data_IF_664724055407
#
_entry.id   IF_664724055407
#
_cell.length_a   1.000
_cell.length_b   1.000
_cell.length_c   1.000
_cell.angle_alpha   90.00
_cell.angle_beta   90.00
_cell.angle_gamma   90.00
#
_symmetry.space_group_name_H-M   'P 1'
#
loop_
_entity.id
_entity.type
_entity.pdbx_description
1 polymer ?
#
# COMPACT_ATOMS: atom_id res chain seq x y z
N UNK A 1 -22.28 -37.45 24.88
CA UNK A 1 -22.43 -36.67 23.96
C UNK A 1 -21.53 -35.37 23.75
N UNK A 2 -20.51 -35.11 22.80
CA UNK A 2 -19.29 -34.20 22.85
C UNK A 2 -20.35 -33.16 21.82
N UNK A 3 -20.27 -31.91 22.82
CA UNK A 3 -20.68 -31.14 21.97
C UNK A 3 -19.72 -30.29 20.88
N UNK A 4 -19.87 -30.54 19.39
CA UNK A 4 -19.17 -30.17 18.29
C UNK A 4 -19.07 -28.10 19.18
N UNK A 5 -17.55 -28.01 18.66
CA UNK A 5 -17.74 -26.22 18.80
C UNK A 5 -17.83 -25.62 17.75
N UNK A 6 -18.99 -25.80 17.23
CA UNK A 6 -19.14 -25.09 15.98
C UNK A 6 -19.53 -23.60 16.07
N UNK A 7 -18.25 -22.77 16.58
CA UNK A 7 -18.07 -21.67 16.70
C UNK A 7 -18.66 -21.14 14.92
N UNK A 8 -19.26 -20.14 15.03
CA UNK A 8 -19.74 -20.13 13.13
C UNK A 8 -18.84 -18.83 13.05
N UNK A 9 -18.02 -18.52 13.19
CA UNK A 9 -17.28 -17.69 12.35
C UNK A 9 -17.91 -16.92 11.12
N UNK A 10 -18.45 -15.67 11.09
CA UNK A 10 -19.06 -15.29 10.14
C UNK A 10 -17.97 -15.29 8.32
N UNK A 11 -18.80 -16.00 8.14
CA UNK A 11 -17.14 -15.92 6.51
C UNK A 11 -17.92 -15.27 5.76
N UNK A 12 -18.70 -14.12 6.04
CA UNK A 12 -18.59 -12.78 5.37
C UNK A 12 -17.49 -11.91 5.88
N UNK A 13 -16.43 -12.18 5.67
CA UNK A 13 -15.28 -11.13 5.75
C UNK A 13 -15.87 -10.09 4.95
N UNK A 14 -15.71 -8.75 5.65
CA UNK A 14 -15.35 -7.42 5.44
C UNK A 14 -14.99 -7.53 3.59
N UNK A 15 -16.18 -6.43 3.01
CA UNK A 15 -15.55 -6.45 1.50
C UNK A 15 -14.41 -6.70 0.87
N UNK A 16 -13.86 -7.51 0.28
CA UNK A 16 -12.67 -7.54 -0.08
C UNK A 16 -12.02 -6.26 -0.82
N UNK A 17 -12.80 -5.26 -1.66
CA UNK A 17 -12.29 -3.78 -2.29
C UNK A 17 -11.88 -2.81 -1.49
N UNK A 18 -12.51 -2.94 0.23
CA UNK A 18 -11.94 -2.51 1.43
C UNK A 18 -10.99 -2.67 1.78
N UNK A 19 -10.39 -3.81 2.03
CA UNK A 19 -8.95 -3.94 1.91
C UNK A 19 -7.99 -3.56 0.98
N UNK A 20 -8.37 -3.71 -0.17
CA UNK A 20 -7.37 -2.73 -1.30
C UNK A 20 -7.72 -1.36 -1.40
N UNK A 21 -8.36 -0.52 -0.45
CA UNK A 21 -8.88 0.54 -0.85
C UNK A 21 -8.03 1.38 0.53
N UNK A 22 -8.25 0.24 1.78
CA UNK A 22 -7.35 0.55 3.00
C UNK A 22 -5.79 0.75 2.65
N UNK A 23 -5.22 -0.59 2.07
CA UNK A 23 -3.84 -0.64 1.46
C UNK A 23 -3.55 0.34 0.58
N UNK A 24 -4.62 0.83 -0.29
CA UNK A 24 -4.33 1.72 -1.29
C UNK A 24 -3.80 3.28 -0.49
N UNK A 25 -4.81 4.00 0.71
CA UNK A 25 -3.96 4.93 1.22
C UNK A 25 -3.06 4.88 2.03
N UNK A 26 -2.97 3.78 2.45
CA UNK A 26 -1.74 3.40 3.45
C UNK A 26 -0.42 3.60 2.64
N UNK A 27 -0.51 3.36 1.17
CA UNK A 27 0.34 3.13 0.04
C UNK A 27 0.63 4.68 -0.03
N UNK A 28 -0.36 5.08 -0.30
CA UNK A 28 -0.24 6.87 -0.82
C UNK A 28 0.13 7.37 0.11
N UNK A 29 -0.03 7.45 1.46
CA UNK A 29 0.49 8.36 2.48
C UNK A 29 1.78 8.29 2.50
N UNK A 30 2.25 6.72 2.41
CA UNK A 30 3.50 6.58 2.44
C UNK A 30 4.82 7.11 1.42
N UNK A 31 3.77 7.32 -0.11
CA UNK A 31 4.10 7.79 -1.20
C UNK A 31 4.26 9.74 -1.16
N UNK A 32 3.29 9.71 -0.58
CA UNK A 32 3.61 11.57 -0.36
C UNK A 32 4.56 12.15 0.35
N UNK A 33 4.43 11.00 1.41
CA UNK A 33 5.61 11.12 2.76
C UNK A 33 6.94 11.17 2.38
N UNK A 34 6.88 10.19 1.63
CA UNK A 34 8.60 10.53 1.08
C UNK A 34 8.83 11.35 -0.22
N UNK A 35 7.84 11.31 -1.13
CA UNK A 35 7.88 12.53 -1.79
C UNK A 35 8.11 13.85 -1.27
N UNK A 36 7.46 14.14 -0.49
CA UNK A 36 7.51 15.53 0.45
C UNK A 36 8.84 15.99 0.78
N UNK A 37 9.03 14.61 1.80
CA UNK A 37 10.43 14.99 2.33
C UNK A 37 11.69 14.64 1.62
N UNK A 38 11.69 14.52 -0.01
CA UNK A 38 13.15 14.35 -0.88
C UNK A 38 12.47 15.46 -1.65
N UNK A 39 11.60 16.47 -1.78
CA UNK A 39 11.48 17.74 -2.69
C UNK A 39 12.53 18.71 -2.05
N UNK A 40 13.13 19.05 -1.37
CA UNK A 40 14.29 19.90 -0.59
C UNK A 40 15.26 19.47 -1.34
N UNK A 41 15.65 18.08 -1.00
CA UNK A 41 16.76 17.76 -1.87
C UNK A 41 16.83 18.27 -3.25
N UNK A 42 16.11 17.92 -4.05
CA UNK A 42 15.61 18.41 -5.44
C UNK A 42 15.68 19.86 -6.07
N UNK A 43 14.85 20.23 -5.22
CA UNK A 43 14.84 22.33 -5.13
C UNK A 43 16.55 22.57 -5.24
N UNK A 44 16.92 22.20 -3.97
CA UNK A 44 18.68 22.39 -3.91
C UNK A 44 19.69 22.13 -4.95
N UNK A 45 19.37 21.15 -5.58
CA UNK A 45 20.02 20.50 -7.18
C UNK A 45 19.82 21.76 -8.11
N UNK A 46 18.62 22.49 -8.19
CA UNK A 46 18.69 23.61 -9.12
C UNK A 46 17.38 23.63 -9.95
N UNK A 47 16.79 22.35 -9.75
CA UNK A 47 16.11 21.25 -10.80
C UNK A 47 14.44 22.87 -11.08
N UNK A 48 13.94 22.64 -11.91
CA UNK A 48 12.99 23.53 -13.00
C UNK A 48 11.88 23.08 -12.10
N UNK A 49 10.83 23.93 -11.06
CA UNK A 49 9.94 23.50 -10.66
C UNK A 49 8.77 22.42 -11.28
N UNK A 50 8.55 22.60 -13.41
CA UNK A 50 7.88 21.43 -13.94
C UNK A 50 8.98 20.16 -13.85
N UNK A 51 9.94 20.05 -13.31
CA UNK A 51 10.79 19.06 -13.71
C UNK A 51 10.59 18.12 -11.99
N UNK A 52 10.61 19.24 -10.98
CA UNK A 52 10.32 18.72 -9.80
C UNK A 52 9.25 18.05 -9.30
N UNK A 53 7.85 18.78 -10.28
CA UNK A 53 6.43 18.36 -10.12
C UNK A 53 6.55 17.01 -10.78
N UNK A 54 7.39 16.46 -11.57
CA UNK A 54 7.61 14.97 -12.48
C UNK A 54 7.88 14.38 -11.57
N UNK A 55 9.13 14.55 -11.04
CA UNK A 55 10.15 14.18 -9.98
C UNK A 55 9.01 12.92 -8.71
N UNK A 56 8.36 14.67 -7.96
CA UNK A 56 7.12 14.23 -6.95
C UNK A 56 6.43 12.83 -7.06
N UNK A 57 5.56 13.17 -8.43
CA UNK A 57 4.72 11.73 -8.84
C UNK A 57 5.25 10.55 -9.20
N UNK A 58 6.67 10.81 -10.00
CA UNK A 58 7.81 9.89 -10.06
C UNK A 58 7.86 9.24 -8.90
N UNK A 59 7.77 9.74 -8.00
CA UNK A 59 8.49 9.06 -6.37
C UNK A 59 6.89 8.06 -5.49
N UNK A 60 6.01 8.80 -6.07
CA UNK A 60 4.69 8.66 -5.31
C UNK A 60 4.52 6.97 -6.12
N UNK A 61 4.52 7.05 -7.38
CA UNK A 61 4.34 5.90 -8.84
C UNK A 61 5.60 4.57 -8.69
N UNK A 62 6.65 5.29 -8.12
CA UNK A 62 7.74 3.84 -7.96
C UNK A 62 7.06 3.40 -6.58
N UNK A 63 6.95 4.40 -5.37
CA UNK A 63 6.49 3.67 -4.66
C UNK A 63 5.12 2.44 -4.27
N UNK A 64 4.41 2.85 -5.44
CA UNK A 64 3.13 1.93 -5.60
C UNK A 64 3.97 0.43 -6.53
N UNK A 65 4.44 1.28 -7.38
CA UNK A 65 5.58 0.14 -7.99
C UNK A 65 6.29 -0.75 -7.49
N UNK A 66 6.97 -0.62 -6.18
CA UNK A 66 7.28 -1.69 -5.23
C UNK A 66 6.44 -2.12 -4.09
N UNK A 67 5.16 -1.61 -3.83
CA UNK A 67 4.39 -2.31 -2.71
C UNK A 67 3.84 -3.29 -3.73
N UNK A 68 3.25 -3.31 -4.94
CA UNK A 68 2.26 -3.81 -5.64
C UNK A 68 3.33 -5.05 -6.14
N UNK A 69 3.98 -4.81 -6.60
CA UNK A 69 5.03 -5.96 -7.40
C UNK A 69 5.91 -6.87 -6.12
N UNK A 70 6.14 -6.32 -5.11
CA UNK A 70 7.29 -6.98 -4.24
C UNK A 70 6.22 -7.42 -2.68
N UNK A 71 5.56 -6.15 -1.92
CA UNK A 71 5.59 -6.18 -0.43
C UNK A 71 4.10 -7.09 -0.75
N UNK A 72 3.23 -6.64 -1.73
CA UNK A 72 1.73 -7.47 -1.48
C UNK A 72 1.97 -8.66 -2.37
N UNK A 73 2.53 -9.25 -3.04
CA UNK A 73 3.13 -11.01 -3.33
C UNK A 73 3.41 -11.30 -1.84
N UNK A 74 4.31 -10.50 -1.36
CA UNK A 74 5.21 -11.39 -0.15
C UNK A 74 4.50 -11.81 1.44
N UNK A 75 3.42 -10.10 1.10
CA UNK A 75 2.13 -10.36 2.16
C UNK A 75 1.01 -12.00 2.02
N UNK A 76 0.92 -11.84 0.60
CA UNK A 76 0.09 -12.82 0.46
C UNK A 76 0.50 -14.23 0.30
N UNK A 77 1.47 -14.46 0.03
CA UNK A 77 1.85 -16.02 1.08
C UNK A 77 2.17 -16.54 2.30
N UNK A 78 1.33 -15.59 3.03
CA UNK A 78 0.75 -16.08 4.27
C UNK A 78 -0.59 -16.83 4.50
N UNK A 79 -0.23 -17.99 5.13
CA UNK A 79 -1.39 -19.02 4.90
C UNK A 79 -2.92 -18.29 5.80
N UNK A 80 -2.68 -17.45 6.13
CA UNK A 80 -3.66 -16.73 6.85
C UNK A 80 -4.49 -15.84 6.42
N UNK A 81 -3.85 -15.15 4.85
CA UNK A 81 -4.45 -14.25 4.31
C UNK A 81 -5.05 -14.96 3.30
N UNK A 82 -4.59 -16.09 2.29
CA UNK A 82 -5.18 -16.64 1.21
C UNK A 82 -6.43 -17.41 1.08
N UNK A 83 -6.94 -17.12 2.36
CA UNK A 83 -8.81 -17.73 2.42
C UNK A 83 -9.59 -16.52 2.54
N UNK A 84 -9.12 -15.74 2.45
CA UNK A 84 -9.95 -14.06 2.22
C UNK A 84 -10.14 -13.62 0.50
#
# INVERSE_FOLDING_TARGET
MGTHNNIHVPNESWPAFLWFTIEFFVVLGAGLGISINSMDYFKKMGFDESLTNWIFWGIVGIVFLVYYLIVRPLILRRPTLSRI
#
